data_IF_453544352706
#
_entry.id   IF_453544352706
#
_cell.length_a   1.000
_cell.length_b   1.000
_cell.length_c   1.000
_cell.angle_alpha   90.00
_cell.angle_beta   90.00
_cell.angle_gamma   90.00
#
_symmetry.space_group_name_H-M   'P 1'
#
loop_
_entity.id
_entity.type
_entity.pdbx_description
1 polymer ?
#
# COMPACT_ATOMS: atom_id res chain seq x y z
N UNK A 1 -27.73 4.21 8.87
CA UNK A 1 -27.62 4.81 8.21
C UNK A 1 -27.21 3.69 6.92
N UNK A 2 -27.58 3.82 5.56
CA UNK A 2 -27.47 3.22 4.60
C UNK A 2 -25.80 3.74 4.00
N UNK A 3 -24.71 2.95 4.66
CA UNK A 3 -23.37 3.09 4.18
C UNK A 3 -23.42 3.59 2.33
N UNK A 4 -23.15 4.64 2.22
CA UNK A 4 -23.16 4.44 0.45
C UNK A 4 -21.67 3.87 0.50
N UNK A 5 -21.49 2.98 -0.81
CA UNK A 5 -20.62 1.60 -1.11
C UNK A 5 -19.45 2.85 -1.55
N UNK A 6 -18.39 2.54 -1.47
CA UNK A 6 -17.09 3.08 -2.35
C UNK A 6 -17.31 3.53 -3.50
N UNK A 7 -16.95 4.06 -4.15
CA UNK A 7 -16.60 4.60 -5.68
C UNK A 7 -15.94 3.34 -6.08
N UNK A 8 -16.31 2.72 -7.00
CA UNK A 8 -15.38 1.73 -8.27
C UNK A 8 -13.67 2.17 -8.32
N UNK A 9 -13.52 2.98 -8.02
CA UNK A 9 -11.98 3.76 -8.44
C UNK A 9 -11.52 3.29 -6.65
N UNK A 10 -11.94 3.66 -5.50
CA UNK A 10 -11.17 3.31 -4.11
C UNK A 10 -11.73 1.98 -4.01
N UNK A 11 -12.65 1.45 -4.43
CA UNK A 11 -12.65 -0.31 -4.15
C UNK A 11 -11.73 -1.42 -5.14
N UNK A 12 -11.24 -0.76 -6.25
CA UNK A 12 -9.94 -0.91 -7.05
C UNK A 12 -9.26 -0.89 -6.06
N UNK A 13 -8.03 0.28 -6.14
CA UNK A 13 -7.62 0.70 -4.83
C UNK A 13 -7.08 -0.10 -3.82
N UNK A 14 -8.06 -0.60 -2.78
CA UNK A 14 -8.11 -1.29 -1.91
C UNK A 14 -8.14 -2.90 -2.06
N UNK A 15 -8.45 -3.09 -3.13
CA UNK A 15 -8.24 -4.67 -3.69
C UNK A 15 -6.79 -4.82 -4.28
N UNK A 16 -6.49 -4.49 -5.06
CA UNK A 16 -5.26 -3.90 -5.46
C UNK A 16 -4.16 -4.17 -4.18
N UNK A 17 -4.15 -3.10 -3.45
CA UNK A 17 -3.56 -3.16 -1.85
C UNK A 17 -3.70 -4.30 -0.98
N UNK A 18 -4.82 -5.14 -1.05
CA UNK A 18 -5.21 -6.54 -0.61
C UNK A 18 -4.40 -7.54 -1.29
N UNK A 19 -4.64 -7.36 -2.77
CA UNK A 19 -3.44 -8.46 -3.18
C UNK A 19 -1.86 -8.78 -2.86
N UNK A 20 -1.38 -7.08 -2.90
CA UNK A 20 0.33 -6.97 -2.34
C UNK A 20 0.31 -7.41 -1.02
N UNK A 21 -0.86 -7.06 0.05
CA UNK A 21 -0.81 -6.90 1.26
C UNK A 21 -0.88 -8.94 2.00
N UNK A 22 -1.64 -9.46 0.95
CA UNK A 22 -1.48 -11.36 1.54
C UNK A 22 -0.46 -11.47 1.08
N UNK A 23 0.15 -11.24 0.16
CA UNK A 23 1.46 -12.14 -1.00
C UNK A 23 2.47 -11.34 -0.37
N UNK A 24 2.50 -10.56 0.60
CA UNK A 24 3.96 -9.54 0.65
C UNK A 24 4.95 -10.72 1.20
N UNK A 25 5.22 -11.68 1.46
CA UNK A 25 6.17 -12.62 1.92
C UNK A 25 6.67 -13.71 0.83
N UNK A 26 5.72 -13.47 -0.22
CA UNK A 26 6.00 -14.65 -1.36
C UNK A 26 7.36 -14.75 -1.72
N UNK A 27 8.31 -16.11 -2.19
CA UNK A 27 8.85 -16.07 -3.14
C UNK A 27 8.84 -16.26 -4.69
N UNK A 28 7.72 -16.15 -4.87
CA UNK A 28 7.11 -16.34 -6.32
C UNK A 28 6.02 -15.24 -6.56
N UNK A 29 6.68 -13.81 -7.35
CA UNK A 29 6.16 -12.47 -7.53
C UNK A 29 4.91 -12.36 -8.98
N UNK A 30 5.35 -14.07 -9.26
CA UNK A 30 4.94 -14.21 -11.02
C UNK A 30 3.22 -14.21 -11.03
N UNK A 31 2.98 -14.83 -9.79
CA UNK A 31 1.36 -15.18 -9.76
C UNK A 31 0.58 -14.01 -9.40
N UNK A 32 1.73 -13.00 -8.00
CA UNK A 32 0.57 -11.71 -8.06
C UNK A 32 0.96 -11.17 -8.86
N UNK A 33 2.09 -10.41 -9.68
CA UNK A 33 1.97 -9.54 -10.53
C UNK A 33 0.68 -10.29 -11.85
N UNK A 34 0.38 -11.03 -12.16
CA UNK A 34 -0.74 -11.51 -13.02
C UNK A 34 -1.87 -11.33 -12.21
N UNK A 35 -2.34 -11.51 -11.16
CA UNK A 35 -3.85 -11.09 -10.50
C UNK A 35 -3.69 -9.45 -10.48
N UNK A 36 -2.59 -8.86 -10.59
CA UNK A 36 -2.82 -7.70 -10.01
C UNK A 36 -3.28 -6.78 -11.49
N UNK A 37 -2.25 -7.32 -12.71
CA UNK A 37 -3.28 -6.96 -13.84
C UNK A 37 -4.00 -7.46 -14.64
N UNK A 38 -4.85 -8.36 -13.89
CA UNK A 38 -6.18 -8.69 -14.23
C UNK A 38 -7.18 -8.21 -13.57
N UNK A 39 -6.65 -7.51 -12.13
CA UNK A 39 -7.57 -7.26 -11.43
C UNK A 39 -7.74 -5.71 -11.61
N UNK A 40 -6.95 -4.85 -12.36
CA UNK A 40 -6.44 -3.57 -12.67
C UNK A 40 -7.45 -3.52 -14.34
N UNK A 41 -7.44 -4.41 -14.93
CA UNK A 41 -7.63 -4.30 -16.28
C UNK A 41 -6.94 -3.46 -16.99
N UNK A 42 -7.87 -1.95 -17.58
CA UNK A 42 -7.53 -1.04 -17.93
C UNK A 42 -6.95 0.10 -17.62
N UNK A 43 -7.11 -0.09 -16.23
CA UNK A 43 -7.12 1.17 -15.25
C UNK A 43 -5.75 1.11 -14.22
N UNK A 44 -4.50 0.77 -15.71
CA UNK A 44 -3.25 0.96 -15.30
C UNK A 44 -2.79 2.25 -14.52
N UNK A 45 -3.58 3.44 -14.42
CA UNK A 45 -3.49 4.45 -13.29
C UNK A 45 -3.35 3.87 -12.17
N UNK A 46 -4.48 3.70 -11.69
CA UNK A 46 -5.11 3.30 -10.37
C UNK A 46 -4.18 1.82 -10.37
N UNK A 47 -3.70 0.74 -10.80
CA UNK A 47 -2.51 0.02 -10.91
C UNK A 47 -1.39 0.43 -10.49
N UNK A 48 0.06 1.58 -11.07
CA UNK A 48 0.49 2.12 -10.59
C UNK A 48 0.36 2.89 -9.41
N UNK A 49 -0.42 3.60 -9.20
CA UNK A 49 -0.32 4.40 -8.36
C UNK A 49 -0.97 3.63 -6.88
N UNK A 50 -1.25 2.39 -6.74
CA UNK A 50 -1.46 1.70 -5.25
C UNK A 50 0.09 1.18 -5.11
N UNK A 51 -0.17 0.23 -6.37
CA UNK A 51 1.39 -0.54 -6.10
C UNK A 51 2.32 0.00 -5.85
N UNK A 52 2.70 1.46 -6.63
CA UNK A 52 3.92 2.53 -6.11
C UNK A 52 3.61 2.32 -4.86
N UNK A 53 2.73 3.49 -4.66
CA UNK A 53 2.25 3.77 -2.94
C UNK A 53 2.74 2.35 -2.06
N UNK A 54 2.15 1.09 -2.32
CA UNK A 54 2.66 0.03 -1.55
C UNK A 54 3.91 -0.02 -1.49
N UNK A 55 4.93 -0.07 -2.61
CA UNK A 55 6.45 -0.70 -2.47
C UNK A 55 7.24 0.69 -1.55
N UNK A 56 6.48 1.64 -1.81
CA UNK A 56 7.13 3.34 -1.18
C UNK A 56 7.19 3.11 0.33
N UNK A 57 5.92 2.24 1.35
CA UNK A 57 5.63 2.06 1.98
C UNK A 57 6.41 0.82 2.78
N UNK A 58 6.13 -0.36 2.21
CA UNK A 58 6.00 -1.81 2.90
C UNK A 58 7.36 -2.64 2.48
N UNK A 59 8.43 -1.46 1.77
CA UNK A 59 9.90 -2.01 1.11
C UNK A 59 10.68 -2.52 2.30
N UNK A 60 11.50 -3.43 2.53
CA UNK A 60 12.12 -3.80 3.58
C UNK A 60 12.41 -5.41 3.25
N UNK A 61 13.46 -5.80 3.83
CA UNK A 61 14.39 -7.11 4.31
C UNK A 61 12.98 -7.98 3.91
N UNK A 62 12.14 -8.21 4.08
CA UNK A 62 11.40 -9.11 4.00
C UNK A 62 11.04 -9.52 2.88
N UNK A 63 9.89 -8.12 2.52
CA UNK A 63 9.04 -7.88 1.45
C UNK A 63 9.73 -7.66 -0.13
N UNK A 64 11.27 -8.03 -0.09
CA UNK A 64 12.10 -7.69 -1.01
C UNK A 64 11.83 -8.24 -2.31
N UNK A 65 11.70 -9.59 -2.14
CA UNK A 65 11.39 -10.01 -3.61
C UNK A 65 10.53 -9.82 -4.28
N UNK A 66 9.29 -9.37 -3.49
CA UNK A 66 7.48 -8.77 -4.27
C UNK A 66 8.10 -7.17 -4.48
N UNK A 67 8.77 -6.78 -3.74
CA UNK A 67 9.04 -5.06 -3.90
C UNK A 67 9.95 -4.85 -5.60
N UNK A 68 11.12 -5.87 -5.42
CA UNK A 68 11.86 -5.96 -6.56
C UNK A 68 11.44 -6.21 -8.04
N UNK A 69 9.92 -7.52 -7.47
CA UNK A 69 9.60 -7.59 -9.19
C UNK A 69 8.21 -6.99 -9.27
N UNK A 70 8.12 -5.53 -8.26
CA UNK A 70 6.91 -5.14 -8.16
C UNK A 70 7.40 -3.79 -9.78
N UNK A 71 8.45 -3.10 -9.04
CA UNK A 71 9.77 -1.81 -9.46
C UNK A 71 9.31 -2.19 -11.47
N UNK A 72 9.41 -3.45 -11.63
CA UNK A 72 9.27 -3.68 -13.22
C UNK A 72 8.45 -3.25 -13.88
N UNK A 73 7.28 -2.78 -13.07
CA UNK A 73 5.92 -2.14 -13.63
C UNK A 73 6.12 -0.73 -13.93
N UNK A 74 6.10 -0.29 -15.33
CA UNK A 74 6.37 1.37 -15.67
C UNK A 74 5.18 2.33 -14.84
N UNK A 75 5.94 3.41 -14.26
CA UNK A 75 5.30 4.41 -13.92
C UNK A 75 5.40 4.90 -12.44
N UNK A 76 5.84 3.81 -11.74
CA UNK A 76 5.27 3.63 -10.34
C UNK A 76 6.10 4.68 -9.69
N UNK A 77 7.60 5.57 -10.03
CA UNK A 77 8.42 6.40 -9.21
C UNK A 77 7.67 7.37 -8.11
N UNK A 78 6.91 8.57 -9.26
CA UNK A 78 5.96 9.25 -8.14
C UNK A 78 5.11 9.08 -6.85
N UNK A 79 4.84 7.52 -7.29
CA UNK A 79 4.28 7.10 -6.01
C UNK A 79 5.06 6.09 -5.48
N UNK A 80 5.79 5.43 -5.63
CA UNK A 80 7.02 5.28 -4.69
C UNK A 80 7.63 6.31 -3.78
N UNK A 81 7.69 7.19 -4.52
CA UNK A 81 8.37 8.46 -3.68
C UNK A 81 7.00 9.18 -2.51
N UNK A 82 5.58 8.72 -3.06
CA UNK A 82 4.54 8.98 -2.02
C UNK A 82 4.80 8.45 -1.16
N UNK A 83 4.79 6.52 -0.98
CA UNK A 83 4.51 5.84 -0.22
C UNK A 83 5.52 5.90 0.99
N UNK A 84 7.20 6.40 0.75
CA UNK A 84 8.18 6.70 1.28
C UNK A 84 7.42 8.25 2.25
N UNK A 85 7.14 8.73 2.12
CA UNK A 85 6.75 10.56 2.31
C UNK A 85 5.60 9.48 3.51
N UNK A 86 4.87 8.94 3.30
CA UNK A 86 3.51 8.49 4.01
C UNK A 86 4.28 7.20 5.41
N UNK A 87 5.07 7.06 4.94
CA UNK A 87 6.08 5.98 5.96
C UNK A 87 6.46 6.78 6.85
N UNK A 88 7.36 7.99 6.54
CA UNK A 88 7.57 8.96 7.07
C UNK A 88 7.38 9.65 7.42
N UNK A 89 6.09 10.18 7.46
CA UNK A 89 5.03 10.94 8.17
C UNK A 89 4.80 10.45 9.62
N UNK A 90 4.86 11.32 10.32
CA UNK A 90 5.07 11.39 11.96
C UNK A 90 3.62 10.33 12.23
N UNK A 91 3.81 8.70 12.66
CA UNK A 91 2.23 8.15 13.10
C UNK A 91 1.95 8.66 14.29
N UNK A 92 0.09 9.32 14.11
CA UNK A 92 -0.60 9.79 14.98
C UNK A 92 -0.49 8.69 16.14
N UNK A 93 0.76 8.47 16.85
CA UNK A 93 0.79 7.98 18.03
C UNK A 93 0.32 9.43 19.37
N UNK A 94 -1.11 8.50 19.81
CA UNK A 94 -1.46 8.95 21.06
C UNK A 94 -0.49 9.57 21.87
N UNK A 95 -0.99 10.79 21.89
CA UNK A 95 0.43 11.51 23.10
C UNK A 95 0.31 10.72 24.44
N UNK A 96 1.56 10.31 24.80
CA UNK A 96 1.95 9.23 25.80
C UNK A 96 1.50 9.84 27.23
N UNK A 97 1.22 11.17 27.45
CA UNK A 97 1.04 11.61 28.70
C UNK A 97 -0.39 11.99 29.02
N UNK A 98 -0.83 11.16 29.64
CA UNK A 98 -2.18 11.62 30.50
C UNK A 98 -1.45 11.87 31.55
N UNK A 99 -1.10 13.22 32.01
CA UNK A 99 -0.71 13.60 33.44
C UNK A 99 -2.04 13.36 34.65
N UNK A 100 -1.92 12.47 35.61
CA UNK A 100 -2.42 12.36 36.56
C UNK A 100 -1.70 12.55 37.28
N UNK A 101 -2.00 14.09 37.63
CA UNK A 101 -1.04 14.71 38.48
C UNK A 101 -2.29 14.56 40.20
N UNK A 102 -1.62 13.28 40.40
CA UNK A 102 -2.54 13.31 41.70
C UNK A 102 -1.94 14.26 43.15
N UNK A 103 -2.75 15.13 43.41
CA UNK A 103 -2.32 16.16 44.62
C UNK A 103 -1.63 15.31 45.96
N UNK A 104 -0.92 15.72 46.25
CA UNK A 104 -0.30 15.62 47.76
C UNK A 104 0.44 16.97 48.39
#
# INVERSE_FOLDING_TARGET
MPSRGLSPDVALTVHLDAICSRNRYTTDPGPVIAELRATAGDRVDILTESVGAWVGYFEDDYTRILCTALRELPGLEPWITLGRKRFESPHHRTPGVLNHSSLG
#
